data_IF_314809297768
#
_entry.id   IF_314809297768
#
_cell.length_a   1.000
_cell.length_b   1.000
_cell.length_c   1.000
_cell.angle_alpha   90.00
_cell.angle_beta   90.00
_cell.angle_gamma   90.00
#
_symmetry.space_group_name_H-M   'P 1'
#
loop_
_entity.id
_entity.type
_entity.pdbx_description
1 polymer ?
#
# COMPACT_ATOMS: atom_id res chain seq x y z
N UNK A 1 34.86 42.27 -61.73
CA UNK A 1 35.42 41.33 -63.40
C UNK A 1 34.03 40.77 -63.23
N UNK A 2 33.17 40.49 -64.17
CA UNK A 2 32.39 39.60 -64.70
C UNK A 2 31.64 38.75 -63.34
N UNK A 3 30.31 38.72 -63.61
CA UNK A 3 28.89 38.53 -64.15
C UNK A 3 28.79 36.90 -63.86
N UNK A 4 27.70 36.68 -63.65
CA UNK A 4 26.54 36.01 -63.70
C UNK A 4 25.70 35.88 -63.15
N UNK A 5 24.42 36.52 -63.51
CA UNK A 5 22.90 36.28 -62.91
C UNK A 5 22.01 34.97 -63.97
N UNK A 6 21.49 34.28 -63.86
CA UNK A 6 20.25 33.36 -63.53
C UNK A 6 19.00 32.57 -62.25
N UNK A 7 18.50 33.71 -62.26
CA UNK A 7 16.68 33.30 -62.70
C UNK A 7 16.30 32.00 -63.09
N UNK A 8 15.86 31.08 -62.27
CA UNK A 8 15.41 29.96 -62.71
C UNK A 8 14.36 30.40 -61.81
N UNK A 9 12.68 30.76 -62.69
CA UNK A 9 11.34 30.75 -62.21
C UNK A 9 11.07 29.30 -62.26
N UNK A 10 10.39 28.68 -61.22
CA UNK A 10 8.86 28.01 -61.55
C UNK A 10 9.22 26.80 -62.00
N UNK A 11 9.05 25.46 -61.10
CA UNK A 11 8.13 24.32 -61.49
C UNK A 11 7.53 24.30 -60.58
N UNK A 12 6.34 24.47 -59.79
CA UNK A 12 5.07 24.13 -59.14
C UNK A 12 5.13 22.55 -59.49
N UNK A 13 5.78 21.74 -58.21
CA UNK A 13 5.66 20.19 -58.42
C UNK A 13 4.34 20.01 -58.25
N UNK A 14 3.26 19.89 -59.02
CA UNK A 14 2.45 19.52 -58.81
C UNK A 14 2.16 17.98 -57.69
N UNK A 15 1.98 18.35 -56.68
CA UNK A 15 2.06 17.09 -55.88
C UNK A 15 0.76 15.76 -56.35
N UNK A 16 1.02 14.89 -56.44
CA UNK A 16 0.23 13.59 -57.08
C UNK A 16 -0.32 13.68 -55.47
N UNK A 17 -1.71 13.79 -55.78
CA UNK A 17 -2.24 13.67 -54.06
C UNK A 17 -2.41 11.93 -54.18
N UNK A 18 -0.94 11.35 -53.65
CA UNK A 18 -1.47 10.19 -53.10
C UNK A 18 -3.03 9.57 -52.55
N UNK A 19 -4.08 8.87 -53.01
CA UNK A 19 -5.13 8.85 -52.44
C UNK A 19 -4.61 8.14 -50.88
N UNK A 20 -5.24 9.14 -50.18
CA UNK A 20 -5.40 8.81 -48.54
C UNK A 20 -6.16 7.22 -48.45
N UNK A 21 -4.74 6.15 -47.80
CA UNK A 21 -5.26 5.05 -47.79
C UNK A 21 -6.62 4.68 -46.85
N UNK A 22 -7.39 4.14 -46.63
CA UNK A 22 -8.78 3.90 -46.08
C UNK A 22 -8.14 3.35 -44.85
N UNK A 23 -7.63 3.88 -43.85
CA UNK A 23 -6.94 3.60 -42.52
C UNK A 23 -7.82 2.77 -41.49
N UNK A 24 -7.43 2.12 -40.73
CA UNK A 24 -8.04 1.77 -39.66
C UNK A 24 -8.90 2.73 -39.22
N UNK A 25 -9.93 2.88 -38.10
CA UNK A 25 -10.46 3.80 -36.98
C UNK A 25 -9.42 3.63 -36.13
N UNK A 26 -8.98 4.74 -36.38
CA UNK A 26 -7.59 5.18 -35.55
C UNK A 26 -7.88 4.77 -33.66
N UNK A 27 -8.91 4.60 -33.46
CA UNK A 27 -9.60 3.69 -32.23
C UNK A 27 -9.15 2.16 -32.10
N UNK A 28 -9.57 1.92 -32.95
CA UNK A 28 -8.85 0.20 -33.37
C UNK A 28 -7.16 0.09 -33.28
N UNK A 29 -6.90 1.40 -34.22
CA UNK A 29 -5.14 0.86 -34.12
C UNK A 29 -4.42 0.70 -32.67
N UNK A 30 -4.98 2.43 -32.34
CA UNK A 30 -4.14 2.53 -30.81
C UNK A 30 -4.73 1.69 -29.68
N UNK A 31 -5.84 0.57 -30.17
CA UNK A 31 -6.46 -0.53 -28.92
C UNK A 31 -5.47 -1.51 -29.26
N UNK A 32 -5.17 -1.99 -30.01
CA UNK A 32 -4.09 -3.29 -30.95
C UNK A 32 -2.81 -2.85 -30.43
N UNK A 33 -2.01 -1.27 -30.34
CA UNK A 33 -0.86 -0.94 -30.48
C UNK A 33 -0.71 -1.17 -28.55
N UNK A 34 -1.88 -0.59 -28.17
CA UNK A 34 -1.76 -0.66 -26.55
C UNK A 34 -1.94 -1.94 -25.80
N UNK A 35 -2.73 -3.06 -26.36
CA UNK A 35 -2.33 -4.94 -25.95
C UNK A 35 -0.97 -5.47 -26.52
N UNK A 36 -0.64 -4.81 -27.22
CA UNK A 36 0.76 -5.48 -27.81
C UNK A 36 2.25 -4.51 -27.16
N UNK A 37 1.96 -3.61 -26.50
CA UNK A 37 2.74 -2.62 -25.78
C UNK A 37 2.68 -3.10 -24.45
N UNK A 38 1.53 -3.66 -23.94
CA UNK A 38 1.26 -4.29 -22.41
C UNK A 38 1.88 -5.62 -22.32
N UNK A 39 1.66 -6.22 -23.42
CA UNK A 39 2.31 -7.99 -23.41
C UNK A 39 3.45 -7.76 -23.49
N UNK A 40 4.24 -6.72 -24.60
CA UNK A 40 5.97 -6.56 -24.64
C UNK A 40 6.02 -5.96 -22.94
N UNK A 41 5.57 -4.85 -22.04
CA UNK A 41 5.88 -4.69 -21.16
C UNK A 41 5.99 -6.07 -19.90
N UNK A 42 5.30 -6.90 -20.26
CA UNK A 42 4.38 -7.99 -19.18
C UNK A 42 5.89 -9.37 -19.55
N UNK A 43 6.09 -9.38 -21.00
CA UNK A 43 7.37 -10.03 -21.17
C UNK A 43 8.65 -9.44 -20.37
N UNK A 44 9.18 -8.44 -20.44
CA UNK A 44 10.01 -7.72 -19.57
C UNK A 44 9.87 -7.57 -18.16
N UNK A 45 8.75 -7.71 -17.53
CA UNK A 45 8.53 -7.57 -16.56
C UNK A 45 8.75 -8.89 -16.01
N UNK A 46 8.55 -10.29 -16.51
CA UNK A 46 8.73 -11.53 -16.33
C UNK A 46 9.96 -12.09 -16.20
N UNK A 47 11.18 -11.39 -17.30
CA UNK A 47 12.37 -11.26 -16.74
C UNK A 47 12.79 -10.86 -15.50
N UNK A 48 12.42 -9.44 -14.84
CA UNK A 48 12.46 -9.30 -13.94
C UNK A 48 11.82 -9.86 -12.44
N UNK A 49 10.76 -10.49 -12.38
CA UNK A 49 10.12 -10.96 -11.67
C UNK A 49 10.03 -12.78 -11.31
N UNK A 50 11.23 -12.61 -12.14
CA UNK A 50 11.50 -14.33 -11.96
C UNK A 50 11.67 -14.96 -10.63
N UNK A 51 12.27 -14.36 -10.09
CA UNK A 51 12.49 -14.84 -7.95
C UNK A 51 11.28 -14.43 -7.24
N UNK A 52 9.67 -13.79 -7.58
CA UNK A 52 8.61 -13.50 -6.93
C UNK A 52 7.58 -14.32 -7.15
N UNK A 53 6.90 -14.76 -6.10
CA UNK A 53 5.99 -15.64 -6.97
C UNK A 53 4.56 -14.83 -6.77
N UNK A 54 4.30 -13.81 -5.98
CA UNK A 54 3.58 -13.07 -5.63
C UNK A 54 3.41 -12.17 -6.89
N UNK A 55 4.21 -11.43 -7.28
CA UNK A 55 4.36 -10.35 -8.17
C UNK A 55 3.81 -11.59 -9.88
N UNK A 56 4.21 -12.55 -10.19
CA UNK A 56 4.08 -13.77 -10.83
C UNK A 56 2.22 -14.01 -11.09
N UNK A 57 1.87 -13.86 -9.61
CA UNK A 57 0.08 -14.00 -10.41
C UNK A 57 -0.41 -12.72 -10.76
N UNK A 58 0.18 -11.56 -10.31
CA UNK A 58 -0.40 -9.96 -10.74
C UNK A 58 -0.07 -9.88 -12.21
N UNK A 59 0.90 -10.51 -12.92
CA UNK A 59 1.79 -10.34 -13.59
C UNK A 59 0.56 -11.53 -14.96
N UNK A 60 0.16 -12.70 -14.33
CA UNK A 60 -0.60 -13.82 -14.89
C UNK A 60 -2.19 -12.82 -15.30
N UNK A 61 -2.51 -12.36 -14.24
CA UNK A 61 -4.11 -11.43 -14.20
C UNK A 61 -3.76 -10.48 -14.86
N UNK A 62 -3.04 -10.08 -15.45
CA UNK A 62 -2.55 -8.48 -16.19
C UNK A 62 -2.21 -9.38 -17.80
N UNK A 63 -1.58 -10.53 -17.91
CA UNK A 63 -1.72 -11.41 -19.55
C UNK A 63 -2.78 -11.48 -19.99
N UNK A 64 -3.90 -12.21 -18.91
CA UNK A 64 -5.12 -12.85 -18.98
C UNK A 64 -6.24 -11.99 -19.50
N UNK A 65 -6.10 -10.56 -18.87
CA UNK A 65 -6.62 -9.45 -19.45
C UNK A 65 -6.84 -8.74 -20.75
N UNK A 66 -5.17 -9.07 -21.67
CA UNK A 66 -5.02 -8.72 -22.47
C UNK A 66 -4.95 -10.28 -23.76
N UNK A 67 -5.42 -11.52 -23.12
CA UNK A 67 -5.79 -12.18 -23.95
C UNK A 67 -7.45 -11.66 -24.33
N UNK A 68 -8.15 -11.12 -23.44
CA UNK A 68 -9.65 -10.95 -23.55
C UNK A 68 -9.71 -9.98 -24.38
N UNK A 69 -9.32 -9.08 -24.14
CA UNK A 69 -9.56 -8.20 -25.04
C UNK A 69 -8.78 -8.33 -26.58
N UNK A 70 -7.83 -9.04 -26.70
CA UNK A 70 -7.38 -9.67 -27.55
C UNK A 70 -8.09 -10.24 -28.74
N UNK A 71 -9.21 -11.28 -27.98
CA UNK A 71 -10.28 -12.03 -28.55
C UNK A 71 -11.64 -11.13 -29.11
N UNK A 72 -11.96 -10.48 -27.99
CA UNK A 72 -12.88 -9.67 -28.19
C UNK A 72 -12.76 -8.23 -29.18
N UNK A 73 -11.67 -8.01 -29.30
CA UNK A 73 -11.31 -6.86 -30.53
C UNK A 73 -11.39 -8.16 -31.84
N UNK A 74 -10.56 -9.04 -31.88
CA UNK A 74 -10.66 -9.87 -33.09
C UNK A 74 -12.37 -10.31 -33.48
N UNK A 75 -13.12 -10.84 -32.23
CA UNK A 75 -14.57 -11.06 -32.73
C UNK A 75 -15.30 -9.61 -33.16
N UNK A 76 -15.01 -8.35 -32.75
CA UNK A 76 -15.45 -7.30 -33.47
C UNK A 76 -15.37 -6.77 -34.87
N UNK A 77 -14.00 -7.18 -35.17
CA UNK A 77 -13.26 -6.78 -36.55
C UNK A 77 -14.01 -8.27 -37.61
N UNK A 78 -14.29 -8.80 -37.27
CA UNK A 78 -14.63 -10.02 -38.11
C UNK A 78 -15.63 -9.64 -38.73
N UNK A 79 -17.05 -9.22 -38.15
CA UNK A 79 -18.05 -8.87 -39.40
C UNK A 79 -18.35 -7.48 -40.24
N UNK A 80 -17.04 -6.67 -39.49
CA UNK A 80 -16.65 -5.62 -40.71
C UNK A 80 -16.01 -5.79 -42.03
N UNK A 81 -14.64 -7.30 -41.80
CA UNK A 81 -14.55 -7.36 -42.62
C UNK A 81 -15.07 -8.08 -43.50
N UNK A 82 -16.60 -8.75 -42.94
CA UNK A 82 -17.44 -9.31 -43.90
C UNK A 82 -18.05 -8.56 -44.38
N UNK A 83 -18.84 -7.58 -44.08
CA UNK A 83 -19.11 -6.29 -44.67
C UNK A 83 -18.09 -5.88 -45.71
N UNK A 84 -17.11 -5.66 -45.46
CA UNK A 84 -16.49 -4.73 -46.86
C UNK A 84 -16.01 -5.83 -47.62
N UNK A 85 -15.63 -6.79 -47.34
CA UNK A 85 -15.67 -8.43 -48.55
C UNK A 85 -16.99 -8.49 -49.02
N UNK A 86 -18.17 -8.36 -48.43
CA UNK A 86 -19.59 -7.91 -49.13
C UNK A 86 -19.56 -6.87 -50.06
N UNK A 87 -19.03 -5.87 -49.76
CA UNK A 87 -19.13 -4.70 -50.87
C UNK A 87 -18.09 -5.19 -51.97
N UNK A 88 -16.75 -5.55 -51.76
CA UNK A 88 -15.99 -5.82 -53.29
C UNK A 88 -16.45 -7.09 -54.05
N UNK A 89 -17.58 -7.72 -53.60
CA UNK A 89 -18.32 -8.71 -54.41
C UNK A 89 -19.33 -8.42 -55.09
N UNK A 90 -20.06 -7.08 -54.52
CA UNK A 90 -20.73 -6.38 -55.32
C UNK A 90 -20.21 -5.08 -56.56
N UNK A 91 -19.06 -5.03 -56.42
CA UNK A 91 -18.65 -4.06 -57.50
C UNK A 91 -18.81 -5.59 -58.60
N UNK A 92 -18.44 -6.73 -58.57
CA UNK A 92 -18.08 -7.97 -59.61
C UNK A 92 -17.10 -7.82 -59.64
N UNK A 93 -16.32 -9.21 -60.04
CA UNK A 93 -14.62 -9.42 -60.63
C UNK A 93 -14.30 -8.34 -61.49
N UNK A 94 -13.25 -7.81 -61.42
CA UNK A 94 -12.36 -7.01 -62.30
C UNK A 94 -12.04 -7.73 -63.71
N UNK A 95 -12.39 -6.34 -64.22
CA UNK A 95 -12.14 -6.97 -66.27
C UNK A 95 -11.44 -7.45 -66.30
N UNK A 96 -11.08 -8.53 -67.63
CA UNK A 96 -10.53 -9.41 -67.84
C UNK A 96 -9.00 -8.47 -68.87
N UNK A 97 -8.13 -9.26 -69.04
CA UNK A 97 -7.12 -7.90 -69.35
C UNK A 97 -7.32 -7.63 -70.88
N UNK A 98 -8.14 -8.61 -71.46
CA UNK A 98 -8.67 -8.23 -72.93
C UNK A 98 -10.05 -7.49 -72.87
N UNK A 99 -10.48 -7.21 -71.92
CA UNK A 99 -11.93 -6.10 -71.86
C UNK A 99 -11.99 -4.57 -71.77
N UNK A 100 -12.45 -4.22 -72.15
CA UNK A 100 -12.20 -2.34 -71.87
C UNK A 100 -11.97 -2.34 -70.15
N UNK A 101 -11.16 -0.82 -70.30
CA UNK A 101 -11.45 -0.74 -69.19
C UNK A 101 -12.13 -0.35 -68.17
N UNK A 102 -12.16 -0.50 -66.87
CA UNK A 102 -13.36 -0.16 -65.87
C UNK A 102 -12.98 1.33 -65.59
N UNK A 103 -14.62 1.43 -65.58
CA UNK A 103 -14.33 2.95 -64.82
C UNK A 103 -13.79 3.57 -63.89
N UNK A 104 -13.04 4.70 -64.37
CA UNK A 104 -11.83 4.97 -63.32
C UNK A 104 -12.33 5.04 -61.80
N UNK A 105 -14.31 6.05 -61.92
CA UNK A 105 -14.32 5.90 -60.28
C UNK A 105 -14.68 4.32 -59.92
N UNK A 106 -15.05 3.53 -60.92
CA UNK A 106 -14.86 2.00 -59.96
C UNK A 106 -13.57 1.04 -59.47
N UNK A 107 -12.48 1.69 -60.29
CA UNK A 107 -11.64 0.98 -60.05
C UNK A 107 -10.82 2.19 -58.87
N UNK A 108 -11.01 3.13 -58.54
CA UNK A 108 -10.63 3.26 -57.49
C UNK A 108 -11.42 3.35 -56.17
N UNK A 109 -13.04 3.35 -56.25
CA UNK A 109 -13.32 2.36 -55.15
C UNK A 109 -13.37 0.90 -54.86
N UNK A 110 -12.92 0.03 -55.42
CA UNK A 110 -12.60 -1.14 -55.53
C UNK A 110 -11.05 -1.13 -54.66
N UNK A 111 -10.57 -0.25 -55.47
CA UNK A 111 -9.02 -0.35 -54.50
C UNK A 111 -8.81 0.36 -53.03
N UNK A 112 -10.16 1.41 -52.99
CA UNK A 112 -10.23 1.74 -51.03
C UNK A 112 -10.83 0.37 -50.43
N UNK A 113 -11.68 -0.10 -51.03
CA UNK A 113 -12.53 -0.96 -50.13
C UNK A 113 -11.62 -2.09 -50.11
N UNK A 114 -10.37 -2.55 -50.89
CA UNK A 114 -9.52 -3.75 -50.72
C UNK A 114 -8.30 -3.08 -49.76
N UNK A 115 -7.91 -1.98 -49.82
CA UNK A 115 -6.96 -1.43 -48.53
C UNK A 115 -7.40 -1.55 -47.16
N UNK A 116 -8.98 -0.95 -47.16
CA UNK A 116 -9.48 -1.61 -46.35
C UNK A 116 -10.00 -3.02 -45.53
N UNK A 117 -10.33 -3.68 -46.67
CA UNK A 117 -10.50 -5.10 -45.99
C UNK A 117 -9.10 -5.29 -45.84
N UNK A 118 -7.74 -5.31 -46.06
CA UNK A 118 -6.64 -6.05 -45.96
C UNK A 118 -6.01 -5.03 -44.72
N UNK A 119 -6.21 -3.99 -44.24
CA UNK A 119 -6.77 -3.66 -43.01
C UNK A 119 -7.48 -3.79 -41.77
N UNK A 120 -8.60 -4.56 -42.69
CA UNK A 120 -8.85 -5.59 -41.07
C UNK A 120 -8.64 -6.64 -40.87
N UNK A 121 -8.28 -7.29 -41.49
CA UNK A 121 -7.49 -8.65 -42.32
C UNK A 121 -6.03 -8.32 -41.11
N UNK A 122 -5.18 -7.75 -41.31
CA UNK A 122 -4.17 -7.24 -40.70
C UNK A 122 -4.87 -7.27 -39.67
N UNK A 123 -5.46 -6.50 -38.78
CA UNK A 123 -5.88 -6.01 -37.63
C UNK A 123 -6.14 -7.45 -36.75
N UNK A 124 -7.19 -8.42 -37.72
CA UNK A 124 -7.16 -9.31 -36.71
C UNK A 124 -6.36 -10.24 -36.39
N UNK A 125 -5.10 -10.54 -37.83
CA UNK A 125 -4.07 -11.29 -37.67
C UNK A 125 -3.52 -10.66 -36.62
N UNK A 126 -3.08 -9.55 -36.63
CA UNK A 126 -2.22 -8.58 -35.47
C UNK A 126 -2.57 -9.27 -33.72
N UNK A 127 -3.99 -9.42 -34.01
CA UNK A 127 -4.65 -9.82 -32.55
C UNK A 127 -4.17 -11.34 -32.31
N UNK A 128 -4.88 -12.30 -33.09
CA UNK A 128 -4.07 -13.24 -32.83
C UNK A 128 -3.30 -14.05 -32.58
N UNK A 129 -1.83 -12.70 -33.33
CA UNK A 129 -0.28 -13.18 -33.15
C UNK A 129 -0.20 -12.68 -31.40
N UNK A 130 -1.02 -11.41 -30.93
CA UNK A 130 -0.72 -11.17 -29.69
C UNK A 130 -1.54 -11.99 -28.97
N UNK A 131 -2.56 -13.19 -28.76
CA UNK A 131 -3.16 -13.73 -28.47
C UNK A 131 -2.35 -15.08 -28.65
N UNK A 132 -1.75 -15.25 -29.13
CA UNK A 132 -1.06 -16.90 -28.80
C UNK A 132 0.67 -16.57 -28.08
N UNK A 133 0.83 -15.35 -28.42
CA UNK A 133 2.08 -14.66 -27.43
C UNK A 133 1.60 -14.52 -26.38
N UNK A 134 0.71 -14.11 -25.60
CA UNK A 134 -0.34 -13.95 -24.25
C UNK A 134 -0.40 -15.35 -23.49
N UNK A 135 -0.92 -16.25 -24.54
CA UNK A 135 -1.10 -17.76 -23.85
C UNK A 135 0.47 -18.45 -23.96
N UNK A 136 1.03 -18.63 -24.95
CA UNK A 136 2.53 -18.36 -24.36
C UNK A 136 3.30 -18.30 -23.11
N UNK A 137 3.14 -16.93 -22.73
CA UNK A 137 4.05 -16.07 -21.58
C UNK A 137 2.63 -16.54 -20.24
N UNK A 138 1.66 -16.52 -20.24
CA UNK A 138 0.78 -17.38 -19.28
C UNK A 138 0.94 -18.66 -19.31
N UNK A 139 1.44 -19.65 -19.55
CA UNK A 139 2.26 -21.24 -19.93
C UNK A 139 3.25 -21.14 -18.91
N UNK A 140 5.08 -20.13 -19.47
CA UNK A 140 5.83 -19.52 -18.52
C UNK A 140 5.88 -19.19 -17.59
N UNK A 141 4.52 -18.27 -17.08
CA UNK A 141 4.58 -18.02 -16.04
C UNK A 141 3.90 -18.57 -14.92
N UNK A 142 3.11 -20.09 -15.61
CA UNK A 142 2.49 -21.20 -14.45
C UNK A 142 4.07 -21.87 -14.35
N UNK A 143 4.37 -22.16 -15.44
CA UNK A 143 6.04 -23.27 -14.98
C UNK A 143 6.71 -22.58 -14.21
N UNK A 144 6.88 -20.96 -14.29
CA UNK A 144 8.14 -20.36 -13.44
C UNK A 144 7.36 -20.66 -11.72
N UNK A 145 5.97 -20.58 -11.62
CA UNK A 145 5.48 -20.39 -10.16
C UNK A 145 5.50 -21.91 -9.19
N UNK A 146 5.60 -22.63 -10.67
CA UNK A 146 5.30 -24.13 -10.26
C UNK A 146 6.87 -24.85 -9.61
N UNK A 147 8.15 -24.14 -10.26
CA UNK A 147 9.13 -24.06 -10.06
C UNK A 147 10.09 -24.10 -9.16
N UNK A 148 9.03 -22.25 -8.56
CA UNK A 148 9.51 -21.47 -7.82
C UNK A 148 9.18 -22.20 -5.97
N UNK A 149 7.61 -22.63 -6.30
CA UNK A 149 7.31 -23.78 -5.26
C UNK A 149 7.63 -24.55 -4.72
N UNK A 150 8.18 -25.65 -5.98
CA UNK A 150 8.76 -26.84 -5.91
C UNK A 150 10.06 -26.33 -4.80
N UNK A 151 10.87 -25.47 -5.95
CA UNK A 151 12.00 -24.83 -4.98
C UNK A 151 11.66 -24.79 -3.30
N UNK A 152 10.88 -23.81 -3.03
CA UNK A 152 10.70 -23.16 -1.73
C UNK A 152 10.07 -24.43 -1.15
N UNK A 153 9.77 -25.70 -1.60
CA UNK A 153 9.40 -26.71 -0.59
C UNK A 153 10.09 -27.85 -0.46
N UNK A 154 11.26 -27.26 -1.45
CA UNK A 154 12.66 -28.67 -0.88
C UNK A 154 13.81 -27.86 -0.64
N UNK A 155 13.51 -26.53 -0.46
CA UNK A 155 14.70 -25.85 0.00
C UNK A 155 14.68 -25.52 1.65
N UNK A 156 15.76 -26.78 2.43
CA UNK A 156 15.60 -26.82 3.55
C UNK A 156 16.71 -25.59 3.74
N UNK A 157 15.35 -24.52 4.27
CA UNK A 157 16.06 -23.09 5.09
C UNK A 157 17.07 -24.01 5.99
N UNK A 158 17.92 -23.12 6.02
CA UNK A 158 18.97 -23.35 7.38
C UNK A 158 18.56 -22.98 8.97
N UNK A 159 18.86 -23.81 9.70
CA UNK A 159 17.93 -23.60 10.77
C UNK A 159 18.34 -21.96 11.52
N UNK A 160 17.81 -20.95 12.04
CA UNK A 160 18.61 -19.59 12.44
C UNK A 160 19.32 -19.86 13.46
N UNK A 161 18.86 -20.77 14.65
CA UNK A 161 19.95 -21.48 15.68
C UNK A 161 21.40 -22.09 15.26
N UNK A 162 21.52 -22.23 14.14
CA UNK A 162 22.45 -22.58 13.90
C UNK A 162 23.89 -21.11 13.82
N UNK A 163 24.89 -21.49 14.43
CA UNK A 163 26.13 -20.43 14.12
C UNK A 163 26.82 -20.61 13.25
N UNK A 164 26.38 -21.53 11.66
CA UNK A 164 26.71 -21.66 10.84
C UNK A 164 26.25 -20.56 9.60
N UNK A 165 24.86 -19.94 9.78
CA UNK A 165 24.32 -18.74 9.48
C UNK A 165 24.67 -17.70 9.47
N UNK A 166 25.16 -17.49 9.99
CA UNK A 166 25.50 -16.35 10.91
C UNK A 166 26.95 -15.94 10.28
N UNK A 167 27.99 -17.05 10.17
CA UNK A 167 28.85 -17.11 9.75
C UNK A 167 28.51 -16.54 7.67
N UNK A 168 27.89 -17.02 7.63
CA UNK A 168 27.63 -17.50 6.15
C UNK A 168 27.34 -15.69 5.66
N UNK A 169 26.22 -15.26 6.53
CA UNK A 169 25.50 -13.92 6.33
C UNK A 169 26.91 -12.58 6.54
N UNK A 170 27.94 -13.30 7.39
CA UNK A 170 28.77 -11.86 7.38
C UNK A 170 29.85 -11.99 6.63
N UNK A 171 29.88 -13.28 6.01
CA UNK A 171 30.82 -13.53 4.74
C UNK A 171 30.28 -12.65 3.64
N UNK A 172 29.05 -12.98 3.10
CA UNK A 172 28.16 -12.59 2.28
C UNK A 172 28.13 -11.02 2.33
N UNK A 173 27.83 -10.29 3.34
CA UNK A 173 27.98 -9.23 4.16
C UNK A 173 28.73 -7.73 2.66
N UNK A 174 29.97 -7.88 2.81
CA UNK A 174 30.66 -6.96 1.58
C UNK A 174 29.88 -6.83 0.04
N UNK A 175 29.64 -8.45 -0.25
CA UNK A 175 29.01 -8.00 -1.64
C UNK A 175 27.35 -6.99 -1.85
N UNK A 176 27.00 -7.81 -0.43
CA UNK A 176 25.37 -6.75 -0.49
C UNK A 176 25.96 -5.38 -0.03
N UNK A 177 26.84 -5.29 1.06
CA UNK A 177 26.92 -3.66 1.32
C UNK A 177 27.02 -2.57 -0.20
N UNK A 178 28.38 -3.45 -0.62
CA UNK A 178 28.65 -3.02 -1.99
C UNK A 178 27.59 -2.54 -2.94
N UNK A 179 26.42 -3.70 -3.01
CA UNK A 179 25.36 -3.11 -4.01
C UNK A 179 24.51 -2.03 -3.67
N UNK A 180 24.29 -2.62 -2.06
CA UNK A 180 23.45 -1.40 -1.60
C UNK A 180 24.35 0.22 -1.89
N UNK A 181 25.35 0.17 -1.03
CA UNK A 181 26.00 1.39 -1.05
C UNK A 181 26.09 1.77 -3.14
N UNK A 182 26.00 1.78 -3.93
CA UNK A 182 26.06 1.66 -5.18
C UNK A 182 24.82 2.38 -5.32
N UNK A 183 23.41 1.88 -4.69
CA UNK A 183 22.18 2.41 -5.04
C UNK A 183 22.01 3.69 -4.26
N UNK A 184 22.62 3.62 -2.94
CA UNK A 184 22.67 4.77 -1.83
C UNK A 184 23.17 5.87 -3.09
N UNK A 185 24.38 5.59 -3.57
CA UNK A 185 25.56 6.55 -4.12
C UNK A 185 24.47 7.29 -5.51
N UNK A 186 24.18 6.28 -6.17
CA UNK A 186 23.12 6.95 -7.24
C UNK A 186 21.94 7.63 -6.64
N UNK A 187 21.12 7.47 -6.15
CA UNK A 187 20.25 8.07 -5.37
C UNK A 187 20.43 9.71 -4.37
N UNK A 188 21.71 9.68 -3.89
CA UNK A 188 22.13 10.65 -3.08
C UNK A 188 22.61 11.33 -4.43
N UNK A 189 23.17 11.11 -5.68
CA UNK A 189 24.09 11.98 -6.98
C UNK A 189 22.43 12.84 -7.41
N UNK A 190 21.23 11.94 -7.48
CA UNK A 190 20.31 12.87 -8.51
C UNK A 190 19.62 13.83 -6.91
N UNK A 191 19.07 13.47 -5.90
CA UNK A 191 18.89 14.18 -4.58
C UNK A 191 19.55 15.04 -4.50
N UNK A 192 21.08 15.30 -4.53
CA UNK A 192 21.74 16.32 -4.64
C UNK A 192 21.67 17.71 -5.85
N UNK A 193 20.88 17.27 -7.04
CA UNK A 193 21.12 17.97 -7.75
C UNK A 193 19.54 18.58 -7.27
N UNK A 194 18.26 17.94 -6.78
CA UNK A 194 17.28 18.67 -6.67
C UNK A 194 17.28 19.19 -5.08
N UNK A 195 17.90 19.25 -4.18
CA UNK A 195 18.64 19.11 -3.16
C UNK A 195 17.49 20.67 -2.23
N UNK A 196 17.28 21.49 -3.00
CA UNK A 196 16.66 23.12 -2.45
C UNK A 196 15.41 22.40 -2.50
N UNK A 197 14.37 21.51 -3.63
CA UNK A 197 13.36 21.10 -3.33
C UNK A 197 13.11 19.98 -2.68
N UNK A 198 14.03 19.30 -3.07
CA UNK A 198 14.00 17.94 -1.46
C UNK A 198 13.64 18.65 0.02
N UNK A 199 14.60 19.49 0.38
CA UNK A 199 14.71 20.60 1.68
C UNK A 199 13.44 21.26 1.95
N UNK A 200 12.93 22.17 0.96
CA UNK A 200 11.17 22.35 0.83
C UNK A 200 10.62 21.28 0.88
N UNK A 201 10.58 20.32 0.64
CA UNK A 201 9.51 18.92 0.93
C UNK A 201 9.48 18.16 2.37
N UNK A 202 10.66 18.44 2.63
CA UNK A 202 11.10 17.92 4.03
C UNK A 202 10.21 18.26 4.88
N UNK A 203 10.85 19.53 5.09
CA UNK A 203 10.33 20.91 5.34
C UNK A 203 9.07 21.19 5.83
N UNK A 204 8.44 21.31 4.30
CA UNK A 204 6.44 21.33 4.34
C UNK A 204 6.24 20.41 5.25
N UNK A 205 6.86 18.91 4.41
CA UNK A 205 5.92 17.43 5.61
C UNK A 205 6.01 17.61 6.79
N UNK A 206 7.13 17.90 7.60
CA UNK A 206 7.45 18.22 8.70
C UNK A 206 6.59 19.14 9.64
N UNK A 207 6.54 20.67 8.93
CA UNK A 207 5.44 21.56 9.28
C UNK A 207 4.25 21.37 9.00
N UNK A 208 3.50 20.48 8.14
CA UNK A 208 2.38 20.08 8.20
C UNK A 208 1.94 18.91 9.50
N UNK A 209 3.23 17.81 9.34
CA UNK A 209 2.72 17.39 10.68
C UNK A 209 2.52 17.81 11.82
N UNK A 210 3.43 18.75 12.26
CA UNK A 210 3.49 19.78 13.46
C UNK A 210 2.32 20.30 13.82
N UNK A 211 1.40 21.10 12.74
CA UNK A 211 0.58 22.74 12.83
C UNK A 211 -0.59 21.24 12.84
N UNK A 212 -0.81 20.20 12.40
CA UNK A 212 -2.02 19.34 12.43
C UNK A 212 -1.82 18.59 13.53
N UNK A 213 -0.56 18.02 14.11
CA UNK A 213 -0.91 17.18 15.43
C UNK A 213 -1.22 18.49 16.42
N UNK A 214 -0.58 19.30 16.39
CA UNK A 214 -0.88 20.47 17.74
C UNK A 214 -2.53 20.89 17.03
N UNK A 215 -3.13 21.04 15.76
CA UNK A 215 -4.31 21.38 15.68
C UNK A 215 -5.02 20.79 16.69
N UNK A 216 -5.28 19.12 15.64
CA UNK A 216 -5.45 18.03 16.36
C UNK A 216 -5.63 17.78 17.95
N UNK A 217 -4.35 17.82 18.49
CA UNK A 217 -4.08 17.55 20.07
C UNK A 217 -5.32 18.77 20.55
N UNK A 218 -4.58 20.40 20.72
CA UNK A 218 -5.53 20.99 20.94
C UNK A 218 -7.18 20.73 20.41
N UNK A 219 -7.70 20.67 20.00
CA UNK A 219 -9.02 20.47 19.97
C UNK A 219 -9.77 19.33 20.70
N UNK A 220 -9.08 17.94 20.24
CA UNK A 220 -9.39 16.59 21.11
C UNK A 220 -9.37 16.86 22.10
N UNK A 221 -8.31 17.38 22.98
CA UNK A 221 -7.86 17.68 24.03
C UNK A 221 -9.12 19.01 25.07
N UNK A 222 -9.64 19.98 24.37
CA UNK A 222 -10.41 20.68 24.36
C UNK A 222 -11.55 20.13 24.55
N UNK A 223 -12.14 19.33 23.88
CA UNK A 223 -13.52 18.62 23.26
C UNK A 223 -13.45 17.94 24.87
N UNK A 224 -12.37 16.85 24.59
CA UNK A 224 -12.77 15.58 26.31
C UNK A 224 -12.32 15.75 27.32
N UNK A 225 -11.20 17.55 27.80
CA UNK A 225 -11.51 17.83 28.99
C UNK A 225 -12.58 18.64 29.94
N UNK A 226 -13.22 19.64 28.70
CA UNK A 226 -14.45 19.78 28.86
C UNK A 226 -15.67 19.17 28.97
N UNK A 227 -15.75 18.00 29.05
CA UNK A 227 -16.58 16.72 29.74
C UNK A 227 -16.99 17.39 30.90
N UNK A 228 -17.76 18.22 31.11
CA UNK A 228 -18.38 18.63 32.61
C UNK A 228 -19.48 17.51 32.91
N UNK A 229 -18.78 16.96 34.40
CA UNK A 229 -20.02 15.39 34.95
C UNK A 229 -21.57 16.33 34.22
N UNK A 230 -22.34 15.21 33.68
CA UNK A 230 -22.35 13.74 34.06
C UNK A 230 -21.12 12.90 33.02
N UNK A 231 -20.74 11.76 33.23
CA UNK A 231 -19.86 10.88 33.43
C UNK A 231 -20.43 10.51 31.16
N UNK A 232 -20.00 10.26 30.52
CA UNK A 232 -20.44 10.21 28.88
C UNK A 232 -20.85 8.41 29.37
N UNK A 233 -22.19 8.22 28.23
CA UNK A 233 -22.18 7.10 28.38
C UNK A 233 -21.64 5.85 27.77
N UNK A 234 -21.55 4.66 26.87
CA UNK A 234 -20.81 3.71 26.47
C UNK A 234 -21.08 4.14 24.98
N UNK A 235 -22.16 3.95 24.32
CA UNK A 235 -22.38 4.63 22.54
C UNK A 235 -21.56 5.78 22.80
N UNK A 236 -21.83 7.15 23.71
CA UNK A 236 -21.34 8.44 22.98
C UNK A 236 -19.27 7.96 23.75
N UNK A 237 -19.62 7.54 24.16
CA UNK A 237 -17.40 6.56 24.26
C UNK A 237 -17.26 5.94 22.88
N UNK A 238 -18.03 5.31 22.43
CA UNK A 238 -17.83 4.05 21.09
C UNK A 238 -18.12 5.23 20.05
N UNK A 239 -19.02 6.05 19.80
CA UNK A 239 -19.00 7.56 18.89
C UNK A 239 -18.31 8.81 18.82
N UNK A 240 -17.09 8.67 20.23
CA UNK A 240 -16.27 9.17 20.11
C UNK A 240 -15.11 8.94 19.39
N UNK A 241 -14.92 7.27 19.96
CA UNK A 241 -13.71 6.58 18.63
C UNK A 241 -13.93 7.02 17.36
N UNK A 242 -14.80 7.21 16.78
CA UNK A 242 -15.26 7.10 15.43
C UNK A 242 -14.45 8.00 14.91
N UNK A 243 -15.18 9.08 15.96
CA UNK A 243 -14.43 10.33 14.97
C UNK A 243 -12.97 10.59 15.40
N UNK A 244 -12.29 10.56 16.66
CA UNK A 244 -10.68 10.92 17.44
C UNK A 244 -9.78 10.02 16.57
N UNK A 245 -9.84 8.63 16.69
CA UNK A 245 -8.91 7.72 15.81
C UNK A 245 -8.75 8.03 14.60
N UNK A 246 -9.83 9.19 13.02
CA UNK A 246 -9.22 8.95 12.05
C UNK A 246 -8.46 10.61 12.17
N UNK A 247 -9.08 11.43 13.43
CA UNK A 247 -8.61 12.79 13.42
C UNK A 247 -7.31 12.60 13.79
N UNK A 248 -7.30 11.52 14.97
CA UNK A 248 -5.59 11.52 15.14
C UNK A 248 -4.86 10.91 14.44
N UNK A 249 -5.05 9.81 13.28
CA UNK A 249 -4.18 9.43 12.56
C UNK A 249 -3.65 10.59 11.34
N UNK A 250 -4.66 11.28 11.10
CA UNK A 250 -4.97 12.44 9.79
C UNK A 250 -3.37 13.26 9.74
N UNK A 251 -2.28 13.98 11.15
CA UNK A 251 -1.61 14.25 10.77
C UNK A 251 -0.28 13.71 10.34
N UNK A 252 0.05 12.12 10.61
CA UNK A 252 1.03 11.21 10.30
C UNK A 252 0.46 11.06 8.72
N UNK A 253 -0.66 10.88 8.04
CA UNK A 253 -1.30 9.90 7.28
C UNK A 253 -0.91 11.44 6.09
N UNK A 254 -0.95 12.66 6.63
CA UNK A 254 -1.39 13.32 5.47
C UNK A 254 0.27 13.87 5.10
N UNK A 255 1.17 14.24 5.81
CA UNK A 255 2.81 14.30 6.17
C UNK A 255 3.56 13.13 5.19
N UNK A 256 2.96 11.64 5.41
CA UNK A 256 3.64 10.79 4.95
C UNK A 256 3.15 10.65 3.47
N UNK A 257 2.02 10.83 2.81
CA UNK A 257 1.71 11.39 1.45
C UNK A 257 2.09 12.15 0.82
N UNK A 258 2.28 13.44 1.89
CA UNK A 258 3.04 14.72 0.89
C UNK A 258 3.93 14.29 1.03
N UNK A 259 4.94 13.74 1.35
CA UNK A 259 6.59 13.57 1.44
C UNK A 259 6.52 12.61 0.18
N UNK A 260 5.83 11.20 0.09
CA UNK A 260 5.63 10.45 -0.83
C UNK A 260 5.40 11.01 -1.95
N UNK A 261 4.53 11.33 -2.37
CA UNK A 261 3.99 12.18 -3.60
C UNK A 261 4.83 13.38 -3.98
N UNK A 262 5.54 14.28 -3.19
CA UNK A 262 6.53 15.00 -3.18
C UNK A 262 7.81 14.13 -4.04
N UNK A 263 8.47 13.08 -3.22
CA UNK A 263 9.16 11.98 -3.79
C UNK A 263 9.28 11.88 -5.23
N UNK A 264 7.59 10.82 -5.36
CA UNK A 264 7.47 10.67 -6.81
C UNK A 264 7.46 11.81 -7.77
N UNK A 265 6.97 13.20 -7.21
CA UNK A 265 7.40 14.26 -8.23
C UNK A 265 8.42 14.72 -8.49
N UNK A 266 9.77 14.56 -7.86
CA UNK A 266 10.96 14.75 -7.79
C UNK A 266 11.45 13.63 -8.71
N UNK A 267 10.54 12.38 -9.39
CA UNK A 267 11.26 11.42 -10.05
C UNK A 267 12.61 10.64 -8.84
N UNK A 268 12.38 10.89 -7.36
CA UNK A 268 13.41 10.18 -6.96
C UNK A 268 12.80 8.78 -6.46
N UNK A 269 11.64 8.56 -6.89
CA UNK A 269 10.69 6.93 -6.51
C UNK A 269 11.07 6.06 -7.58
N UNK A 270 12.24 5.88 -8.41
CA UNK A 270 12.72 5.21 -9.20
C UNK A 270 12.64 3.43 -8.97
N UNK A 271 12.78 2.32 -9.81
CA UNK A 271 12.80 1.32 -9.32
C UNK A 271 14.38 0.73 -8.61
N UNK A 272 14.87 0.60 -7.67
CA UNK A 272 14.00 0.12 -6.64
C UNK A 272 13.43 0.68 -5.38
N UNK A 273 13.81 2.23 -5.82
CA UNK A 273 13.52 3.01 -4.39
C UNK A 273 12.03 3.35 -4.29
N UNK A 274 11.41 2.95 -5.86
CA UNK A 274 10.19 3.70 -5.41
C UNK A 274 9.04 2.52 -4.67
N UNK A 275 9.21 0.83 -4.90
CA UNK A 275 8.83 -0.28 -4.45
C UNK A 275 8.91 -0.36 -3.00
N UNK A 276 10.55 0.06 -2.38
CA UNK A 276 11.01 0.07 -1.24
C UNK A 276 10.29 1.29 -0.45
N UNK A 277 9.66 2.43 -1.00
CA UNK A 277 9.31 3.38 -0.18
C UNK A 277 7.83 3.42 -0.35
N UNK A 278 7.34 2.73 -1.55
CA UNK A 278 5.34 1.98 -1.47
C UNK A 278 5.52 1.35 -0.12
N UNK A 279 6.03 0.20 0.06
CA UNK A 279 6.04 -0.56 1.10
C UNK A 279 6.46 0.20 2.54
N UNK A 280 7.27 0.83 2.78
CA UNK A 280 7.46 1.94 3.58
C UNK A 280 6.10 3.12 4.26
N UNK A 281 5.92 3.36 3.04
CA UNK A 281 3.96 4.31 3.22
C UNK A 281 3.13 3.23 3.56
N UNK A 282 3.12 2.23 2.91
CA UNK A 282 2.13 1.25 3.73
C UNK A 282 2.31 1.26 5.06
N UNK A 283 3.05 0.31 5.21
CA UNK A 283 3.47 0.18 6.54
C UNK A 283 3.18 1.03 7.65
N UNK A 284 3.62 2.95 7.54
CA UNK A 284 3.10 3.42 7.80
C UNK A 284 1.98 4.52 8.07
N UNK A 285 1.03 4.12 7.42
CA UNK A 285 -0.29 4.13 7.28
C UNK A 285 -1.08 2.99 8.41
N UNK A 286 -0.57 1.87 8.06
CA UNK A 286 -1.04 0.80 8.91
C UNK A 286 -0.87 1.11 10.38
N UNK A 287 0.46 1.07 10.78
CA UNK A 287 0.87 1.95 12.01
C UNK A 287 0.24 2.68 12.64
N UNK A 288 0.28 3.69 11.48
CA UNK A 288 -0.58 5.39 12.25
C UNK A 288 -2.16 4.84 12.35
N UNK A 289 -2.46 4.33 11.32
CA UNK A 289 -4.17 3.83 11.79
C UNK A 289 -4.44 3.10 12.94
N UNK A 290 -4.21 2.14 12.98
CA UNK A 290 -4.36 0.65 14.35
C UNK A 290 -4.01 2.13 15.54
N UNK A 291 -2.86 2.38 15.59
CA UNK A 291 -2.35 3.03 16.67
C UNK A 291 -2.84 4.00 17.51
N UNK A 292 -3.60 4.46 16.16
CA UNK A 292 -4.72 6.11 16.41
C UNK A 292 -6.00 5.21 17.14
N UNK A 293 -6.18 3.71 16.47
CA UNK A 293 -7.82 3.40 17.09
C UNK A 293 -7.32 3.16 18.70
N UNK A 294 -6.32 2.06 18.72
CA UNK A 294 -5.68 1.98 20.19
C UNK A 294 -5.90 2.67 21.11
N UNK A 295 -5.71 3.76 20.81
CA UNK A 295 -4.92 5.33 21.79
C UNK A 295 -6.38 6.23 21.76
N UNK A 296 -7.35 5.77 20.44
CA UNK A 296 -8.73 6.52 21.14
C UNK A 296 -9.78 5.64 21.91
N UNK A 297 -9.62 3.71 21.34
CA UNK A 297 -10.02 2.94 22.55
C UNK A 297 -9.65 2.95 23.73
N UNK A 298 -8.78 2.95 23.84
CA UNK A 298 -7.32 2.57 25.55
C UNK A 298 -7.72 3.66 26.45
N UNK A 299 -7.77 4.94 25.36
CA UNK A 299 -7.42 6.55 25.79
C UNK A 299 -6.94 6.73 27.37
N UNK A 300 -5.36 6.36 26.78
CA UNK A 300 -4.57 6.63 28.29
C UNK A 300 -4.27 7.94 29.57
N UNK A 301 -4.56 8.97 28.72
CA UNK A 301 -4.93 10.22 29.34
C UNK A 301 -5.93 10.55 29.52
N UNK A 302 -7.08 10.33 28.91
CA UNK A 302 -8.79 10.39 29.56
C UNK A 302 -9.79 9.73 30.39
N UNK A 303 -9.32 9.46 31.13
CA UNK A 303 -9.75 7.75 31.74
C UNK A 303 -11.59 7.67 31.91
N UNK A 304 -12.17 9.03 31.58
CA UNK A 304 -13.76 9.00 31.81
C UNK A 304 -14.11 8.32 30.34
N UNK A 305 -13.12 8.70 29.11
CA UNK A 305 -13.77 8.35 27.90
C UNK A 305 -13.25 6.93 27.66
N UNK A 306 -12.71 6.08 28.59
CA UNK A 306 -12.35 4.62 28.14
C UNK A 306 -13.24 4.17 28.08
N UNK A 307 -13.25 2.89 26.74
CA UNK A 307 -14.21 1.89 26.73
C UNK A 307 -13.91 0.95 27.45
N UNK A 308 -12.83 0.42 28.10
CA UNK A 308 -12.39 -0.76 28.60
C UNK A 308 -12.15 -0.41 30.55
N UNK A 309 -12.89 -1.12 31.69
CA UNK A 309 -12.16 -0.61 32.83
C UNK A 309 -10.90 -1.08 33.12
N UNK A 310 -10.05 -0.44 32.87
CA UNK A 310 -8.60 -0.79 33.22
C UNK A 310 -8.20 0.20 34.61
N UNK A 311 -7.26 -0.09 34.59
CA UNK A 311 -6.20 0.97 35.77
C UNK A 311 -5.45 1.75 34.88
N UNK A 312 -5.13 2.77 35.33
CA UNK A 312 -4.45 3.81 34.01
C UNK A 312 -3.13 3.35 34.08
N UNK A 313 -2.37 2.77 34.88
CA UNK A 313 -0.63 2.45 34.85
C UNK A 313 -0.83 1.03 33.84
N UNK A 314 -1.91 -0.25 33.64
CA UNK A 314 -2.18 -1.13 32.93
C UNK A 314 -2.03 -0.27 31.21
N UNK A 315 -3.80 0.54 31.63
CA UNK A 315 -3.94 1.33 30.26
C UNK A 315 -3.19 1.50 29.32
N UNK A 316 -2.14 2.17 30.02
CA UNK A 316 -1.04 3.05 29.09
C UNK A 316 0.05 1.76 28.81
N UNK A 317 0.22 1.07 29.84
CA UNK A 317 1.31 -0.20 29.01
C UNK A 317 0.76 -0.78 28.10
N UNK A 318 -0.21 -1.54 28.04
CA UNK A 318 -1.29 -2.24 26.77
C UNK A 318 -1.24 -1.65 25.95
N UNK A 319 -1.54 -0.43 25.93
CA UNK A 319 -2.08 0.64 24.63
C UNK A 319 -0.17 0.97 23.55
N UNK A 320 0.95 0.80 24.73
CA UNK A 320 2.16 1.18 24.39
C UNK A 320 2.78 -0.42 23.58
N UNK A 321 2.27 -1.46 24.32
CA UNK A 321 2.69 -2.73 24.05
C UNK A 321 2.17 -3.19 22.56
N UNK A 322 0.50 -3.05 22.77
CA UNK A 322 -0.15 -3.45 21.61
C UNK A 322 0.40 -2.24 19.97
N UNK A 323 0.56 -1.13 20.31
CA UNK A 323 1.27 -0.48 19.45
C UNK A 323 2.60 -0.75 18.93
N UNK A 324 3.63 -1.40 19.97
CA UNK A 324 5.20 -1.83 19.42
C UNK A 324 4.41 -3.29 18.90
N UNK A 325 3.95 -3.88 19.11
CA UNK A 325 3.42 -4.94 18.57
C UNK A 325 3.11 -4.61 16.87
N UNK A 326 2.02 -3.73 16.35
CA UNK A 326 1.94 -3.38 15.49
C UNK A 326 3.17 -2.62 14.45
N UNK A 327 4.41 -1.74 15.50
CA UNK A 327 5.05 -1.06 14.87
C UNK A 327 6.00 -2.51 14.23
N UNK A 328 6.25 -3.56 15.18
CA UNK A 328 7.11 -5.01 14.71
C UNK A 328 6.75 -4.89 13.07
N UNK A 329 5.30 -5.10 13.11
CA UNK A 329 4.24 -6.06 11.63
C UNK A 329 4.70 -4.99 10.87
N UNK A 330 4.18 -3.64 10.99
CA UNK A 330 4.31 -2.74 9.96
C UNK A 330 6.10 -2.47 9.26
N UNK A 331 6.99 -2.67 10.44
CA UNK A 331 8.44 -2.50 9.83
C UNK A 331 8.86 -4.12 9.18
N UNK A 332 8.35 -5.00 9.84
CA UNK A 332 8.19 -6.44 8.95
C UNK A 332 8.11 -6.39 7.59
N UNK A 333 6.47 -5.98 7.31
CA UNK A 333 6.19 -6.10 6.03
C UNK A 333 6.87 -5.12 5.51
N UNK A 334 7.33 -3.48 5.98
CA UNK A 334 8.38 -2.50 5.25
C UNK A 334 9.74 -3.74 4.88
N UNK A 335 10.21 -3.92 5.67
CA UNK A 335 11.50 -5.08 5.62
C UNK A 335 11.57 -5.56 3.86
N UNK A 336 10.31 -6.73 4.31
CA UNK A 336 9.57 -7.68 3.22
C UNK A 336 9.74 -7.23 1.75
N UNK A 337 8.93 -5.78 2.07
CA UNK A 337 9.23 -5.37 0.58
C UNK A 337 10.11 -4.67 -0.06
N UNK A 338 11.25 -4.35 0.96
CA UNK A 338 12.31 -3.81 0.60
C UNK A 338 13.09 -4.33 0.18
N UNK A 339 13.48 -5.65 0.74
CA UNK A 339 14.17 -6.86 0.70
C UNK A 339 14.23 -7.53 -0.80
N UNK A 340 12.52 -7.51 -0.77
CA UNK A 340 12.25 -7.89 -2.60
C UNK A 340 12.32 -7.33 -3.55
N UNK A 341 12.36 -5.65 -3.24
CA UNK A 341 13.00 -4.56 -4.39
C UNK A 341 14.29 -4.38 -4.90
N UNK A 342 15.08 -4.78 -3.41
CA UNK A 342 16.09 -4.90 -3.40
C UNK A 342 17.15 -6.44 -4.03
N UNK A 343 16.31 -7.39 -4.16
CA UNK A 343 16.75 -8.61 -4.74
C UNK A 343 17.64 -9.19 -3.93
N UNK A 344 17.23 -8.95 -2.43
CA UNK A 344 17.97 -9.63 -1.26
C UNK A 344 18.39 -11.20 -1.17
N UNK A 345 19.47 -11.34 -0.72
CA UNK A 345 19.57 -13.02 -0.50
C UNK A 345 18.60 -13.51 0.29
N UNK A 346 17.54 -15.01 0.10
CA UNK A 346 17.20 -15.88 1.00
C UNK A 346 17.69 -15.76 2.38
N UNK A 347 18.91 -16.01 2.58
CA UNK A 347 19.32 -15.71 3.79
C UNK A 347 19.08 -14.46 5.19
N UNK A 348 18.82 -13.52 4.09
CA UNK A 348 18.54 -12.40 5.32
C UNK A 348 16.69 -12.15 5.63
N UNK A 349 16.41 -12.69 4.26
CA UNK A 349 14.69 -13.49 4.92
C UNK A 349 14.52 -14.38 6.06
N UNK A 350 15.18 -15.49 5.90
CA UNK A 350 15.46 -15.78 7.46
C UNK A 350 15.89 -15.31 9.18
N UNK A 351 16.53 -14.47 8.48
CA UNK A 351 16.97 -13.91 9.98
C UNK A 351 16.01 -12.95 10.24
N UNK A 352 15.38 -12.12 9.30
CA UNK A 352 14.02 -11.06 9.61
C UNK A 352 12.98 -11.69 9.73
N UNK A 353 12.55 -13.04 9.78
CA UNK A 353 11.23 -13.18 9.84
C UNK A 353 11.46 -13.98 11.68
N UNK A 354 13.19 -14.43 11.71
CA UNK A 354 13.48 -15.12 12.98
C UNK A 354 13.29 -14.05 13.98
N UNK A 355 14.14 -12.36 14.05
CA UNK A 355 13.67 -11.57 14.58
C UNK A 355 12.43 -10.84 14.78
N UNK A 356 11.90 -10.69 14.06
CA UNK A 356 10.21 -10.47 13.85
C UNK A 356 9.86 -11.50 15.02
N UNK A 357 9.93 -12.45 14.69
CA UNK A 357 8.89 -13.90 15.34
C UNK A 357 9.52 -13.28 17.13
N UNK A 358 10.65 -13.42 17.26
CA UNK A 358 11.55 -13.01 18.44
C UNK A 358 10.80 -11.90 19.01
N UNK A 359 10.78 -10.87 18.45
CA UNK A 359 10.18 -9.45 18.98
C UNK A 359 9.04 -9.70 19.05
N UNK A 360 7.59 -10.32 18.52
CA UNK A 360 6.20 -10.46 18.61
C UNK A 360 6.24 -11.10 19.99
N UNK A 361 6.89 -12.70 20.06
CA UNK A 361 6.74 -13.46 21.01
C UNK A 361 7.47 -12.73 22.53
N UNK A 362 8.13 -11.76 22.47
CA UNK A 362 8.62 -10.76 23.77
C UNK A 362 7.34 -10.12 23.80
N UNK A 363 7.05 -9.17 23.21
CA UNK A 363 5.72 -8.43 23.39
C UNK A 363 4.57 -9.08 23.67
N UNK A 364 4.53 -9.99 23.18
CA UNK A 364 3.16 -10.43 23.65
C UNK A 364 3.37 -11.07 25.54
N UNK A 365 4.83 -11.73 25.54
CA UNK A 365 4.97 -12.42 26.97
C UNK A 365 4.70 -10.75 27.95
N UNK A 366 5.08 -10.23 27.30
CA UNK A 366 5.05 -9.01 27.79
C UNK A 366 3.87 -8.02 28.37
N UNK A 367 2.85 -8.78 27.24
CA UNK A 367 1.58 -8.22 27.30
C UNK A 367 1.17 -9.11 28.46
N UNK A 368 0.85 -10.40 28.57
CA UNK A 368 0.58 -11.30 29.26
C UNK A 368 1.22 -10.90 30.54
N UNK A 369 2.28 -10.46 31.19
CA UNK A 369 2.79 -9.91 32.22
C UNK A 369 2.73 -8.60 32.88
N UNK A 370 1.82 -7.94 32.10
CA UNK A 370 0.67 -6.68 32.54
C UNK A 370 -0.39 -7.04 33.60
N UNK A 371 -0.31 -7.19 35.02
CA UNK A 371 -1.00 -7.25 36.16
C UNK A 371 -2.06 -6.62 36.02
N UNK A 372 -3.26 -6.82 35.64
CA UNK A 372 -4.31 -6.63 35.76
C UNK A 372 -4.63 -6.38 37.24
N UNK A 373 -4.72 -5.02 37.88
CA UNK A 373 -5.42 -5.27 39.24
C UNK A 373 -6.97 -4.31 39.23
N UNK A 374 -7.42 -5.68 39.11
CA UNK A 374 -8.97 -5.59 39.03
C UNK A 374 -9.58 -5.05 40.18
N UNK A 375 -10.12 -3.42 40.24
CA UNK A 375 -10.66 -3.30 41.56
C UNK A 375 -12.20 -3.67 41.33
N UNK A 376 -12.28 -4.90 42.04
CA UNK A 376 -13.51 -5.74 42.12
C UNK A 376 -13.40 -5.63 43.48
N UNK A 377 -13.85 -4.61 44.12
CA UNK A 377 -13.61 -4.95 45.79
C UNK A 377 -13.77 -4.11 46.59
N UNK A 378 -14.06 -2.69 45.84
CA UNK A 378 -14.58 -1.32 47.28
C UNK A 378 -16.62 -1.47 47.15
N UNK A 379 -16.97 -1.94 45.95
CA UNK A 379 -18.53 -1.75 45.68
C UNK A 379 -19.82 -2.44 46.84
N UNK A 380 -18.83 -3.50 47.23
CA UNK A 380 -19.61 -4.09 48.50
C UNK A 380 -19.73 -3.94 49.75
N UNK A 381 -19.40 -2.78 50.02
CA UNK A 381 -19.30 -2.29 51.83
C UNK A 381 -19.83 -0.77 51.54
N UNK A 382 -21.64 -1.49 51.49
CA UNK A 382 -22.28 0.12 51.88
C UNK A 382 -23.26 -0.52 52.99
N UNK A 383 -22.53 0.19 54.29
CA UNK A 383 -23.56 -0.63 55.27
C UNK A 383 -24.66 -0.05 55.18
N UNK A 384 -25.82 -0.69 55.41
CA UNK A 384 -26.69 -0.44 55.27
C UNK A 384 -27.27 0.27 56.51
N UNK A 385 -27.20 1.28 56.99
CA UNK A 385 -27.94 2.26 57.81
C UNK A 385 -29.04 2.38 58.04
N UNK A 386 -30.33 1.59 57.87
CA UNK A 386 -31.80 2.00 58.46
C UNK A 386 -31.50 2.64 59.85
N UNK A 387 -31.92 4.43 59.59
CA UNK A 387 -32.35 4.39 60.85
C UNK A 387 -33.28 5.79 60.97
N UNK A 388 -34.41 5.57 60.73
CA UNK A 388 -35.30 6.39 61.13
C UNK A 388 -35.54 7.24 62.15
N UNK A 389 -35.47 8.63 62.22
CA UNK A 389 -36.86 9.66 63.34
C UNK A 389 -36.02 11.04 63.21
N UNK A 390 -38.02 11.25 62.79
CA UNK A 390 -37.64 12.79 63.91
C UNK A 390 -36.50 13.77 63.48
N UNK A 391 -37.45 15.20 63.17
CA UNK A 391 -36.60 16.80 63.65
C UNK A 391 -36.75 17.09 64.78
N UNK A 392 -36.20 17.47 65.36
CA UNK A 392 -35.69 18.90 66.22
C UNK A 392 -34.96 19.52 66.54
N UNK A 393 -34.84 21.13 66.34
CA UNK A 393 -34.26 22.15 66.24
C UNK A 393 -33.33 22.47 67.85
N UNK A 394 -32.36 22.96 67.83
CA UNK A 394 -31.94 23.96 68.50
C UNK A 394 -30.50 23.72 69.06
N UNK A 395 -29.86 24.80 69.37
CA UNK A 395 -29.16 25.54 70.36
C UNK A 395 -27.64 25.08 70.52
N UNK A 396 -26.59 25.84 69.81
CA UNK A 396 -25.34 26.80 70.36
C UNK A 396 -25.11 26.34 71.80
N UNK A 397 -24.00 26.58 71.88
CA UNK A 397 -22.73 26.14 73.13
C UNK A 397 -21.96 26.18 73.14
N UNK A 398 -21.02 27.49 73.52
CA UNK A 398 -19.27 27.84 73.45
C UNK A 398 -18.26 26.96 74.69
N UNK A 399 -17.20 26.98 73.99
CA UNK A 399 -16.01 26.77 75.10
C UNK A 399 -15.33 25.65 75.25
N UNK A 400 -13.81 24.98 75.11
CA UNK A 400 -12.85 25.98 75.66
C UNK A 400 -11.70 24.54 75.90
N UNK A 401 -10.35 24.61 75.35
CA UNK A 401 -9.47 24.12 75.72
C UNK A 401 -9.00 22.85 75.45
N UNK A 402 -7.74 23.21 74.96
CA UNK A 402 -6.48 21.83 75.29
C UNK A 402 -6.20 20.76 74.56
N UNK A 403 -5.14 20.54 74.49
CA UNK A 403 -3.64 20.04 74.52
C UNK A 403 -3.63 18.34 74.37
N UNK A 404 -2.46 17.96 74.23
CA UNK A 404 -2.10 16.32 74.21
C UNK A 404 -2.32 15.44 73.16
N UNK A 405 -1.32 15.15 72.41
CA UNK A 405 -0.54 14.58 72.39
C UNK A 405 -0.48 12.67 72.51
N UNK A 406 0.28 12.00 72.28
CA UNK A 406 0.77 10.70 71.67
C UNK A 406 -0.35 9.62 70.66
N UNK A 407 0.19 9.30 69.69
CA UNK A 407 1.12 8.41 69.66
C UNK A 407 0.51 7.18 69.69
N UNK A 408 -0.15 6.12 68.38
CA UNK A 408 -0.16 4.84 67.88
C UNK A 408 0.11 4.21 66.90
N UNK A 409 1.53 3.71 67.23
CA UNK A 409 1.45 2.48 66.00
C UNK A 409 0.68 1.28 66.01
N UNK A 410 0.38 0.59 65.51
CA UNK A 410 0.14 -0.58 65.37
C UNK A 410 0.07 -1.20 64.03
N UNK A 411 0.80 -1.79 63.44
CA UNK A 411 1.48 -3.28 63.73
C UNK A 411 0.52 -4.22 62.15
N UNK A 412 1.50 -4.42 61.19
CA UNK A 412 1.18 -5.81 60.20
C UNK A 412 1.11 -7.17 60.78
N UNK A 413 -0.25 -7.60 60.94
CA UNK A 413 -0.42 -9.11 60.89
C UNK A 413 -0.84 -9.97 59.29
N UNK A 414 0.33 -10.81 59.11
CA UNK A 414 -0.02 -11.45 58.49
C UNK A 414 -0.42 -12.33 59.03
N UNK A 415 -1.41 -13.08 58.01
CA UNK A 415 -2.10 -14.43 58.11
C UNK A 415 -2.42 -15.38 57.34
N UNK A 416 -2.29 -16.77 57.72
CA UNK A 416 -1.77 -18.01 56.85
C UNK A 416 -3.06 -18.67 56.26
N UNK A 417 -2.54 -19.38 54.89
CA UNK A 417 -3.85 -19.76 53.90
C UNK A 417 -3.61 -20.94 55.63
N UNK A 418 -5.01 -22.05 55.07
CA UNK A 418 -5.48 -23.25 55.28
C UNK A 418 -5.80 -24.08 53.66
N UNK A 419 -4.85 -25.75 53.96
CA UNK A 419 -4.52 -26.49 52.30
C UNK A 419 -6.12 -27.48 52.71
N UNK A 420 -6.26 -27.75 51.13
CA UNK A 420 -6.68 -28.57 50.33
C UNK A 420 -8.42 -29.54 51.35
N UNK A 421 -8.76 -29.82 50.19
CA UNK A 421 -9.35 -31.39 50.00
C UNK A 421 -10.04 -31.09 48.32
N UNK A 422 -10.14 -32.56 47.66
CA UNK A 422 -10.42 -33.07 46.79
C UNK A 422 -11.95 -33.18 46.41
N UNK A 423 -12.86 -33.62 45.55
CA UNK A 423 -13.59 -34.20 45.08
C UNK A 423 -12.74 -33.99 43.14
#
# INVERSE_FOLDING_TARGET
MLLIAALFVGAAGAAAQTPAQPALPPEVAASLNKMAASLTEAETALQQLSGFEDELGGLRAKVEDVLDQTSQTAEALRPQLAAVKSQIEKLGPPPAKDAPPEAPEMAAERARLTALASAYDGAIKSSEVTWVRARQLIERITVLRHSLFTKNLLERLPSPLLPQIWRDIVSDSPAVRHRFNAWVVDWSYWAARKKAELLLLIVSAFFLYVILKFAVTRWTNRRRLRAEPPHPTFFERALSVSWVAPLRALPAVAASLLFYGGLDALELLYNPWGRAAAGILKGTLVFVAVSALLYAVLAPRAPQWRLVSLADRPARRVARLLSAITAVYALDGALTETSRAFFVPLALSVVQSFASSVAFASLLIGLLLTRSHGRTRRELKSPSHVTSRAGSRYLCGSSRLASSSRHCWAMWHWRALPPSNSC
#
